data_IF_452636364783
#
_entry.id   IF_452636364783
#
_cell.length_a   1.000
_cell.length_b   1.000
_cell.length_c   1.000
_cell.angle_alpha   90.00
_cell.angle_beta   90.00
_cell.angle_gamma   90.00
#
_symmetry.space_group_name_H-M   'P 1'
#
loop_
_entity.id
_entity.type
_entity.pdbx_description
1 polymer ?
#
# COMPACT_ATOMS: atom_id res chain seq x y z
N UNK A 1 -1.99 12.66 -6.52
CA UNK A 1 -0.98 11.56 -6.23
C UNK A 1 -0.27 11.49 -7.33
N UNK A 2 1.20 11.58 -7.79
CA UNK A 2 1.89 11.10 -8.85
C UNK A 2 1.95 9.82 -8.66
N UNK A 3 1.56 9.02 -9.55
CA UNK A 3 1.22 7.70 -10.26
C UNK A 3 2.30 7.21 -10.05
N UNK A 4 3.68 7.91 -10.12
CA UNK A 4 5.12 7.42 -10.21
C UNK A 4 5.44 6.67 -8.37
N UNK A 5 4.96 7.65 -7.63
CA UNK A 5 4.98 7.07 -6.38
C UNK A 5 4.45 5.88 -6.07
N UNK A 6 3.56 5.42 -6.49
CA UNK A 6 2.17 4.57 -6.20
C UNK A 6 3.40 3.15 -6.77
N UNK A 7 3.43 3.54 -8.19
CA UNK A 7 4.21 2.40 -9.13
C UNK A 7 5.90 1.78 -8.60
N UNK A 8 6.15 2.22 -7.37
CA UNK A 8 7.44 2.34 -6.46
C UNK A 8 6.92 1.12 -5.22
N UNK A 9 5.80 0.74 -4.78
CA UNK A 9 4.95 0.01 -3.66
C UNK A 9 5.02 -1.54 -4.23
N UNK A 10 5.48 -2.46 -3.34
CA UNK A 10 5.80 -4.24 -3.75
C UNK A 10 4.63 -4.73 -3.85
N UNK A 11 3.60 -4.24 -3.15
CA UNK A 11 2.14 -4.68 -3.63
C UNK A 11 1.53 -4.64 -4.75
N UNK A 12 2.13 -3.21 -5.52
CA UNK A 12 1.23 -2.67 -6.59
C UNK A 12 2.35 -3.32 -8.07
N UNK A 13 3.48 -3.55 -7.73
CA UNK A 13 4.26 -3.88 -8.51
C UNK A 13 4.21 -5.78 -8.78
N UNK A 14 3.68 -6.58 -7.76
CA UNK A 14 3.15 -7.74 -7.44
C UNK A 14 2.12 -8.41 -8.16
N UNK A 15 1.03 -7.36 -8.36
CA UNK A 15 -0.15 -6.96 -9.05
C UNK A 15 -0.02 -6.73 -10.63
N UNK A 16 1.17 -6.02 -10.65
CA UNK A 16 1.25 -5.85 -12.11
C UNK A 16 2.33 -7.10 -13.09
N UNK A 17 3.16 -7.58 -11.73
CA UNK A 17 4.05 -8.99 -12.52
C UNK A 17 2.92 -9.95 -12.65
N UNK A 18 1.93 -9.80 -11.66
CA UNK A 18 0.82 -11.18 -11.93
C UNK A 18 0.33 -10.86 -13.26
N UNK A 19 -0.23 -9.49 -13.45
CA UNK A 19 -0.74 -9.43 -14.87
C UNK A 19 -0.16 -9.88 -15.94
N UNK A 20 0.90 -9.40 -16.05
CA UNK A 20 2.30 -9.64 -17.33
C UNK A 20 1.56 -11.41 -17.19
N UNK A 21 1.93 -12.16 -15.98
CA UNK A 21 1.98 -13.55 -16.20
C UNK A 21 0.70 -14.22 -16.65
N UNK A 22 -0.26 -13.52 -16.55
CA UNK A 22 -1.84 -14.11 -16.94
C UNK A 22 -1.80 -13.83 -17.88
N UNK A 23 -1.24 -12.60 -19.03
CA UNK A 23 -1.79 -12.09 -20.15
C UNK A 23 -0.30 -13.06 -20.85
N UNK A 24 0.84 -13.19 -20.33
CA UNK A 24 2.01 -14.63 -20.97
C UNK A 24 0.64 -15.96 -21.13
N UNK A 25 0.20 -16.22 -20.08
CA UNK A 25 -0.18 -17.56 -20.30
C UNK A 25 -1.62 -17.34 -20.78
N UNK A 26 -2.40 -16.70 -21.29
CA UNK A 26 -3.10 -16.30 -22.66
C UNK A 26 -2.69 -16.27 -23.60
N UNK A 27 -0.88 -16.21 -24.28
CA UNK A 27 -0.75 -16.29 -25.14
C UNK A 27 0.04 -17.67 -25.36
N UNK A 28 0.24 -18.31 -24.58
CA UNK A 28 0.42 -19.57 -24.07
C UNK A 28 -0.88 -20.58 -24.84
N UNK A 29 -1.88 -20.24 -24.16
CA UNK A 29 -3.25 -20.88 -24.42
C UNK A 29 -3.79 -20.31 -25.72
N UNK A 30 -3.41 -19.72 -26.43
CA UNK A 30 -3.14 -18.97 -27.96
C UNK A 30 -2.65 -20.11 -29.08
N UNK A 31 -1.19 -20.27 -28.68
CA UNK A 31 -0.65 -21.06 -29.37
C UNK A 31 -0.39 -22.57 -28.94
N UNK A 32 -1.61 -23.02 -28.73
CA UNK A 32 -1.89 -24.14 -28.21
C UNK A 32 -3.14 -24.57 -29.39
N UNK A 33 -3.40 -23.24 -30.14
CA UNK A 33 -4.00 -23.60 -32.16
C UNK A 33 -2.85 -23.56 -33.03
N UNK A 34 -1.73 -23.66 -32.68
CA UNK A 34 -0.56 -23.76 -33.74
C UNK A 34 -0.09 -24.85 -33.60
N UNK A 35 0.35 -25.62 -34.72
CA UNK A 35 1.04 -26.97 -35.02
C UNK A 35 2.68 -26.74 -34.08
N UNK A 36 2.62 -27.97 -33.27
CA UNK A 36 3.43 -28.12 -32.36
C UNK A 36 4.58 -29.03 -33.15
N UNK A 37 6.04 -28.43 -33.04
CA UNK A 37 7.06 -28.55 -33.78
C UNK A 37 8.11 -29.32 -32.50
N UNK A 38 8.54 -30.78 -32.95
CA UNK A 38 9.07 -31.34 -31.76
C UNK A 38 10.13 -31.75 -32.59
N UNK A 39 11.51 -31.34 -32.40
CA UNK A 39 13.03 -31.52 -32.94
C UNK A 39 13.60 -32.60 -31.65
N UNK A 40 13.76 -33.53 -32.27
CA UNK A 40 14.47 -35.00 -31.69
C UNK A 40 15.86 -35.53 -31.88
N UNK A 41 16.83 -34.80 -30.92
CA UNK A 41 18.19 -34.93 -31.27
C UNK A 41 18.97 -35.74 -30.67
N UNK A 42 19.14 -36.88 -31.03
CA UNK A 42 19.83 -38.25 -30.39
C UNK A 42 21.58 -38.35 -30.89
N UNK A 43 22.54 -37.72 -29.90
CA UNK A 43 23.92 -37.50 -30.43
C UNK A 43 24.40 -38.83 -30.05
N UNK A 44 24.54 -39.81 -31.23
CA UNK A 44 25.29 -41.12 -31.49
C UNK A 44 26.84 -40.95 -32.30
N UNK A 45 27.40 -42.01 -31.81
CA UNK A 45 29.10 -41.80 -32.59
C UNK A 45 28.73 -42.35 -33.82
N UNK A 46 27.73 -43.24 -33.80
CA UNK A 46 27.57 -44.14 -35.32
C UNK A 46 26.05 -43.67 -36.07
N UNK A 47 25.04 -43.08 -35.50
CA UNK A 47 24.00 -42.23 -36.18
C UNK A 47 24.34 -40.69 -36.87
N UNK A 48 24.05 -40.80 -38.21
CA UNK A 48 23.86 -39.70 -38.80
C UNK A 48 22.65 -38.69 -38.26
N UNK A 49 22.24 -37.45 -38.10
CA UNK A 49 21.79 -36.41 -37.51
C UNK A 49 20.46 -36.76 -37.97
N UNK A 50 19.27 -37.37 -37.54
CA UNK A 50 18.06 -37.65 -38.08
C UNK A 50 17.11 -37.03 -36.75
N UNK A 51 16.92 -35.72 -37.58
CA UNK A 51 15.98 -34.50 -36.94
C UNK A 51 14.48 -35.31 -37.16
N UNK A 52 14.09 -36.12 -36.28
CA UNK A 52 12.61 -36.13 -36.81
C UNK A 52 12.12 -34.73 -36.16
N UNK A 53 11.91 -34.45 -37.37
CA UNK A 53 10.71 -33.45 -36.91
C UNK A 53 9.16 -34.10 -37.55
N UNK A 54 8.60 -34.24 -36.32
CA UNK A 54 7.25 -34.19 -36.15
C UNK A 54 6.66 -33.03 -35.86
N UNK A 55 5.64 -33.05 -36.80
CA UNK A 55 4.40 -32.08 -36.80
C UNK A 55 3.69 -32.43 -36.81
N UNK A 56 2.62 -31.90 -35.09
CA UNK A 56 1.36 -32.60 -35.00
C UNK A 56 0.89 -31.43 -34.43
N UNK A 57 -0.60 -31.26 -35.14
CA UNK A 57 -1.73 -30.37 -34.92
C UNK A 57 -2.95 -30.89 -34.52
N UNK A 58 -3.71 -31.37 -33.13
CA UNK A 58 -4.31 -31.77 -32.79
C UNK A 58 -5.49 -30.53 -33.69
N UNK A 59 -6.68 -31.25 -34.86
CA UNK A 59 -7.51 -30.50 -35.62
C UNK A 59 -8.90 -31.04 -34.72
N UNK A 60 -9.22 -32.28 -33.57
CA UNK A 60 -10.32 -32.58 -32.91
C UNK A 60 -9.64 -32.49 -31.30
N UNK A 61 -9.81 -31.99 -30.54
CA UNK A 61 -9.76 -31.69 -28.93
C UNK A 61 -10.82 -31.39 -28.42
N UNK A 62 -12.41 -31.84 -28.54
CA UNK A 62 -13.64 -31.81 -28.10
C UNK A 62 -13.52 -30.23 -27.73
N UNK A 63 -13.04 -29.24 -28.22
CA UNK A 63 -13.16 -28.15 -27.96
C UNK A 63 -12.04 -27.16 -26.72
N UNK A 64 -11.78 -28.54 -26.13
CA UNK A 64 -10.45 -27.91 -25.15
C UNK A 64 -9.85 -27.37 -24.94
N UNK A 65 -8.97 -26.64 -26.12
CA UNK A 65 -8.31 -25.91 -26.46
C UNK A 65 -8.91 -24.40 -26.63
N UNK A 66 -10.37 -24.49 -26.82
CA UNK A 66 -11.15 -23.19 -26.39
C UNK A 66 -11.53 -22.99 -25.43
N UNK A 67 -11.82 -23.63 -24.65
CA UNK A 67 -12.22 -23.50 -23.32
C UNK A 67 -10.72 -22.84 -22.58
N UNK A 68 -9.75 -23.57 -22.62
CA UNK A 68 -8.51 -23.19 -21.90
C UNK A 68 -7.74 -21.60 -22.25
N UNK A 69 -8.47 -21.18 -23.60
CA UNK A 69 -8.11 -19.77 -23.80
C UNK A 69 -9.08 -19.32 -23.18
N UNK A 70 -10.51 -19.35 -22.89
CA UNK A 70 -12.01 -18.98 -22.49
C UNK A 70 -11.31 -18.69 -20.87
N UNK A 71 -10.77 -19.74 -20.13
CA UNK A 71 -10.28 -19.46 -19.17
C UNK A 71 -9.14 -18.65 -18.76
N UNK A 72 -8.26 -19.08 -19.74
CA UNK A 72 -7.13 -17.99 -19.43
C UNK A 72 -7.57 -16.24 -19.82
N UNK A 73 -8.36 -16.38 -20.46
CA UNK A 73 -9.06 -14.92 -20.74
C UNK A 73 -9.60 -14.05 -19.46
N UNK A 74 -10.11 -15.10 -18.66
CA UNK A 74 -11.22 -14.46 -17.93
C UNK A 74 -10.39 -14.51 -16.69
N UNK A 75 -9.20 -15.17 -16.41
CA UNK A 75 -8.19 -15.27 -15.72
C UNK A 75 -6.97 -13.59 -15.97
N UNK A 76 -7.13 -13.79 -17.20
CA UNK A 76 -6.06 -12.17 -17.53
C UNK A 76 -7.01 -11.02 -17.26
N UNK A 77 -8.23 -11.16 -17.50
CA UNK A 77 -9.19 -10.41 -16.91
C UNK A 77 -9.27 -10.21 -15.60
N UNK A 78 -9.07 -10.77 -14.68
CA UNK A 78 -9.48 -10.91 -12.89
C UNK A 78 -8.10 -10.23 -12.53
N UNK A 79 -6.95 -10.85 -13.08
CA UNK A 79 -5.86 -10.22 -12.82
C UNK A 79 -5.87 -8.66 -12.75
N UNK A 80 -6.38 -8.47 -13.74
CA UNK A 80 -6.03 -6.56 -14.50
C UNK A 80 -7.10 -6.09 -13.60
N UNK A 81 -8.06 -6.22 -13.11
CA UNK A 81 -8.94 -6.22 -12.01
C UNK A 81 -8.88 -6.05 -10.74
N UNK A 82 -7.65 -7.15 -10.49
CA UNK A 82 -6.91 -7.09 -9.27
C UNK A 82 -5.53 -6.14 -8.79
N UNK A 83 -5.36 -6.14 -10.20
CA UNK A 83 -4.50 -4.90 -10.14
C UNK A 83 -4.38 -4.04 -9.77
N UNK A 84 -5.89 -3.01 -10.79
CA UNK A 84 -6.32 -1.91 -10.55
C UNK A 84 -6.88 -2.03 -9.41
N UNK A 85 -7.48 -2.52 -8.72
CA UNK A 85 -8.29 -2.56 -6.88
C UNK A 85 -7.01 -2.67 -6.27
N UNK A 86 -5.63 -2.87 -6.81
CA UNK A 86 -4.43 -2.83 -5.79
C UNK A 86 -3.77 -1.29 -5.88
N UNK A 87 -3.88 -0.28 -6.92
CA UNK A 87 -3.67 0.55 -7.27
C UNK A 87 -4.64 1.96 -6.23
N UNK A 88 -6.00 1.53 -6.26
CA UNK A 88 -7.04 2.38 -6.01
C UNK A 88 -6.85 2.18 -4.18
N UNK A 89 -6.54 0.79 -3.68
CA UNK A 89 -6.11 0.91 -2.15
C UNK A 89 -5.40 1.29 -2.09
N UNK A 90 -3.56 1.21 -2.72
CA UNK A 90 -2.67 2.27 -2.49
C UNK A 90 -3.00 3.81 -2.62
N UNK A 91 -3.63 3.93 -3.04
CA UNK A 91 -4.19 5.82 -3.41
C UNK A 91 -5.46 5.99 -2.15
N UNK A 92 -5.68 5.13 -1.95
CA UNK A 92 -6.48 5.59 -0.83
C UNK A 92 -5.49 5.72 0.63
N UNK A 93 -4.84 4.14 1.13
CA UNK A 93 -3.90 4.54 1.82
C UNK A 93 -3.41 5.59 2.14
N UNK A 94 -2.64 6.48 1.32
CA UNK A 94 -1.80 7.30 0.74
C UNK A 94 -2.34 8.96 0.98
N UNK A 95 -3.51 8.44 0.38
CA UNK A 95 -4.47 9.97 0.96
C UNK A 95 -4.89 10.03 1.96
N UNK A 96 -5.47 8.57 2.85
CA UNK A 96 -5.69 8.61 4.12
C UNK A 96 -4.45 9.13 5.02
N UNK A 97 -3.65 8.72 5.16
CA UNK A 97 -2.56 9.17 5.63
C UNK A 97 -2.13 10.37 5.62
N UNK A 98 -2.42 11.14 4.31
CA UNK A 98 -2.32 12.49 4.24
C UNK A 98 -3.21 13.39 5.30
N UNK A 99 -4.14 12.60 4.69
CA UNK A 99 -5.98 13.57 6.01
C UNK A 99 -5.44 13.17 7.45
N UNK A 100 -4.67 12.26 7.79
CA UNK A 100 -4.28 11.78 9.23
C UNK A 100 -3.53 13.00 9.77
N UNK A 101 -2.23 12.97 8.81
CA UNK A 101 -1.03 13.54 9.41
C UNK A 101 -1.29 15.64 9.36
N UNK A 102 -2.37 15.69 8.60
CA UNK A 102 -3.10 16.94 8.37
C UNK A 102 -3.83 17.65 9.36
N UNK A 103 -4.55 16.52 10.01
CA UNK A 103 -5.53 16.22 11.20
C UNK A 103 -4.64 16.76 12.91
N UNK A 104 -3.65 15.54 12.64
CA UNK A 104 -2.34 15.41 13.89
C UNK A 104 -2.25 17.01 14.04
N UNK A 105 -1.72 18.14 12.91
CA UNK A 105 -0.88 19.16 12.60
C UNK A 105 -2.17 20.36 13.37
N UNK A 106 -3.42 20.23 13.18
CA UNK A 106 -4.01 21.00 13.02
C UNK A 106 -5.09 21.11 14.43
N UNK A 107 -4.72 19.84 15.26
CA UNK A 107 -4.76 19.42 17.14
C UNK A 107 -3.62 20.06 17.38
N UNK A 108 -2.45 19.63 17.00
CA UNK A 108 -1.70 20.26 17.64
C UNK A 108 -1.38 21.71 18.12
N UNK A 109 -2.14 22.34 16.99
CA UNK A 109 -2.43 23.88 16.73
C UNK A 109 -3.36 24.21 18.44
N UNK A 110 -4.70 23.98 17.86
CA UNK A 110 -5.21 23.99 18.89
C UNK A 110 -5.49 23.55 20.49
N UNK A 111 -4.10 22.75 19.91
CA UNK A 111 -4.06 22.23 21.55
C UNK A 111 -2.89 23.09 22.54
N UNK A 112 -2.15 23.82 21.78
CA UNK A 112 -0.80 24.54 22.17
C UNK A 112 -1.81 26.02 22.50
N UNK A 113 -2.88 26.16 21.71
CA UNK A 113 -4.05 27.47 22.02
C UNK A 113 -4.56 26.93 23.32
N UNK A 114 -4.90 25.67 23.61
CA UNK A 114 -5.79 25.47 25.03
C UNK A 114 -4.72 25.12 26.16
N UNK A 115 -3.86 24.73 25.81
CA UNK A 115 -2.76 24.51 26.59
C UNK A 115 -2.12 26.05 27.58
N UNK A 116 -1.97 27.86 26.64
CA UNK A 116 -2.10 28.84 27.10
C UNK A 116 -2.96 29.38 27.58
N UNK A 117 -4.27 28.93 27.65
CA UNK A 117 -5.33 29.52 28.01
C UNK A 117 -5.55 28.90 29.49
N UNK A 118 -5.35 27.37 29.62
CA UNK A 118 -5.31 27.28 31.06
C UNK A 118 -4.10 27.59 31.91
N UNK A 119 -3.43 27.50 31.15
CA UNK A 119 -1.95 28.41 32.02
C UNK A 119 -2.26 29.41 32.64
N UNK A 120 -2.85 30.67 31.85
CA UNK A 120 -3.66 31.72 32.25
C UNK A 120 -4.40 31.45 33.31
N UNK A 121 -5.12 30.62 32.94
CA UNK A 121 -6.66 30.15 34.16
C UNK A 121 -6.32 29.53 35.67
N UNK A 122 -5.15 28.97 35.49
CA UNK A 122 -4.41 28.56 36.46
C UNK A 122 -3.49 30.07 37.80
N UNK A 123 -3.04 30.79 36.94
CA UNK A 123 -2.56 31.90 37.10
C UNK A 123 -3.80 32.70 37.70
N UNK A 124 -4.57 33.25 37.04
CA UNK A 124 -5.63 33.64 37.81
C UNK A 124 -7.15 33.08 38.99
N UNK A 125 -6.71 31.74 38.48
CA UNK A 125 -7.52 31.19 39.97
C UNK A 125 -6.53 31.44 41.36
N UNK A 126 -5.14 31.25 41.04
CA UNK A 126 -4.25 31.04 42.26
C UNK A 126 -4.65 32.96 42.65
N UNK A 127 -4.48 33.98 41.61
CA UNK A 127 -4.38 35.21 42.11
C UNK A 127 -5.87 35.61 43.28
N UNK A 128 -6.67 35.04 42.43
CA UNK A 128 -8.01 34.81 43.13
C UNK A 128 -8.02 34.32 44.52
N UNK A 129 -7.38 33.44 44.49
CA UNK A 129 -7.73 32.69 45.49
C UNK A 129 -6.99 33.72 47.05
N UNK A 130 -5.41 34.27 46.66
CA UNK A 130 -4.78 34.96 47.31
C UNK A 130 -5.81 36.39 47.64
N UNK A 131 -6.53 36.71 46.95
CA UNK A 131 -7.73 38.19 46.91
C UNK A 131 -8.85 36.86 48.01
N UNK A 132 -8.68 35.96 48.69
CA UNK A 132 -10.14 35.09 49.05
C UNK A 132 -11.17 35.49 48.52
N UNK A 133 -11.19 35.39 47.08
CA UNK A 133 -12.26 35.28 46.37
C UNK A 133 -12.73 34.11 46.06
N UNK A 134 -11.56 32.99 45.46
CA UNK A 134 -11.43 31.81 44.76
C UNK A 134 -11.32 30.92 46.25
N UNK A 135 -11.54 29.32 46.30
CA UNK A 135 -11.67 28.54 46.41
C UNK A 135 -10.23 27.63 46.31
N UNK A 136 -9.58 26.78 47.01
CA UNK A 136 -8.12 26.16 46.75
C UNK A 136 -9.14 24.83 45.87
N UNK A 137 -10.34 24.45 46.32
CA UNK A 137 -10.94 23.36 44.79
C UNK A 137 -10.48 24.03 43.80
N UNK A 138 -10.86 25.68 43.67
CA UNK A 138 -10.82 26.06 42.27
C UNK A 138 -9.79 25.82 41.43
N UNK A 139 -8.57 26.26 41.95
CA UNK A 139 -7.32 25.87 41.97
C UNK A 139 -6.61 24.83 41.61
N UNK A 140 -7.02 23.57 42.13
CA UNK A 140 -6.69 22.11 41.82
C UNK A 140 -7.77 21.84 40.90
N UNK A 141 -8.98 22.49 40.50
CA UNK A 141 -9.60 21.68 39.06
C UNK A 141 -8.79 22.10 37.97
N UNK A 142 -8.23 23.60 37.84
CA UNK A 142 -7.69 24.67 37.32
C UNK A 142 -6.43 23.54 36.73
N UNK A 143 -5.27 22.85 37.87
CA UNK A 143 -4.09 22.44 37.33
C UNK A 143 -4.29 21.29 37.06
N UNK A 144 -5.94 20.55 37.64
CA UNK A 144 -6.15 19.07 37.10
C UNK A 144 -6.53 19.26 35.32
N UNK A 145 -7.05 20.37 35.08
CA UNK A 145 -7.34 20.56 33.69
C UNK A 145 -6.38 20.63 32.74
N UNK A 146 -5.34 21.68 33.20
CA UNK A 146 -3.90 22.06 32.46
C UNK A 146 -2.67 20.77 32.23
N UNK A 147 -2.54 19.20 33.59
CA UNK A 147 -2.21 18.50 33.57
C UNK A 147 -2.63 17.81 32.31
N UNK A 148 -4.03 17.64 32.59
CA UNK A 148 -4.54 16.77 31.24
C UNK A 148 -4.37 17.02 29.74
N UNK A 149 -4.04 18.42 29.96
CA UNK A 149 -4.13 19.18 28.75
C UNK A 149 -2.66 18.65 28.11
N UNK A 150 -1.65 18.27 29.17
CA UNK A 150 -0.71 18.37 29.10
C UNK A 150 -0.24 16.94 28.45
N UNK A 151 -0.92 15.86 29.37
CA UNK A 151 -0.52 14.80 29.02
C UNK A 151 -1.21 14.20 27.17
N UNK A 152 -2.48 15.16 27.09
CA UNK A 152 -2.89 15.03 25.82
C UNK A 152 -1.34 15.44 24.70
N UNK A 153 -1.08 16.60 24.90
CA UNK A 153 -0.29 17.02 24.24
C UNK A 153 0.92 16.08 23.35
N UNK A 154 1.49 15.42 24.71
CA UNK A 154 2.03 14.03 24.20
C UNK A 154 1.30 13.04 23.60
N UNK A 155 0.01 12.66 23.86
CA UNK A 155 -0.28 11.86 23.21
C UNK A 155 -0.89 12.12 21.47
N UNK A 156 -0.85 13.85 21.02
CA UNK A 156 -1.18 13.84 19.72
C UNK A 156 0.28 14.43 19.46
N UNK A 157 1.47 14.50 20.28
CA UNK A 157 2.54 14.18 19.17
C UNK A 157 2.86 13.07 18.76
N UNK A 158 2.63 11.47 19.49
CA UNK A 158 2.93 10.16 19.40
C UNK A 158 1.96 9.93 18.06
N UNK A 159 1.03 10.62 17.79
CA UNK A 159 0.11 10.31 16.93
C UNK A 159 0.71 10.82 15.73
N UNK A 160 1.12 11.99 15.99
CA UNK A 160 1.65 13.19 14.97
C UNK A 160 2.66 11.93 14.10
N UNK A 161 3.62 11.31 14.86
CA UNK A 161 5.04 10.43 14.55
C UNK A 161 4.24 9.59 13.97
N UNK A 162 3.40 8.85 14.16
CA UNK A 162 3.23 7.48 13.78
C UNK A 162 2.30 7.88 12.68
N UNK A 163 1.47 8.75 12.33
CA UNK A 163 1.10 9.59 11.42
C UNK A 163 2.18 9.75 9.82
N UNK A 164 3.20 10.27 10.30
CA UNK A 164 4.10 10.27 9.72
C UNK A 164 4.82 9.36 8.98
N UNK A 165 4.76 8.53 10.05
CA UNK A 165 5.31 6.26 9.86
C UNK A 165 4.50 5.95 9.08
N UNK A 166 3.50 6.31 9.23
CA UNK A 166 1.95 5.08 8.37
C UNK A 166 2.65 5.79 6.83
N UNK A 167 2.70 7.21 6.30
CA UNK A 167 2.56 8.16 5.50
C UNK A 167 4.21 7.76 4.70
N UNK A 168 5.21 7.35 5.07
CA UNK A 168 5.79 6.88 4.87
C UNK A 168 6.13 5.30 4.48
N UNK A 169 5.28 5.28 4.99
CA UNK A 169 4.84 3.39 4.81
C UNK A 169 3.85 3.43 3.48
N UNK A 170 3.03 3.88 3.41
CA UNK A 170 1.96 3.88 2.34
C UNK A 170 2.58 4.56 0.98
N UNK A 171 3.91 5.21 1.11
CA UNK A 171 4.42 5.44 0.28
C UNK A 171 5.31 4.67 -0.40
N UNK A 172 5.68 3.20 0.44
CA UNK A 172 6.80 2.57 -0.44
C UNK A 172 7.91 2.86 0.14
N UNK A 173 7.98 3.35 1.42
CA UNK A 173 9.57 3.74 1.87
C UNK A 173 9.80 2.64 2.58
N UNK A 174 11.39 2.53 2.96
CA UNK A 174 12.10 1.15 3.48
C UNK A 174 12.64 0.42 2.80
N UNK A 175 12.95 0.75 1.29
CA UNK A 175 13.36 0.35 0.13
C UNK A 175 14.80 1.04 -0.11
N UNK A 176 15.87 0.60 -0.06
CA UNK A 176 17.00 1.08 -0.15
C UNK A 176 17.08 1.25 -1.55
N UNK A 177 17.44 2.25 -2.49
CA UNK A 177 17.30 1.72 -3.70
C UNK A 177 18.73 0.90 -3.76
N UNK A 178 19.00 -0.71 -4.11
CA UNK A 178 19.97 -1.44 -4.55
C UNK A 178 20.45 -0.85 -6.00
N UNK A 179 20.94 0.61 -5.72
CA UNK A 179 21.60 1.29 -7.12
C UNK A 179 22.37 -0.10 -7.75
N UNK A 180 22.15 -0.11 -8.63
CA UNK A 180 22.91 -1.49 -10.04
C UNK A 180 24.10 -0.82 -9.23
N UNK A 181 25.04 -1.43 -9.21
CA UNK A 181 26.61 -1.57 -9.15
C UNK A 181 26.95 -2.83 -10.87
#
# INVERSE_FOLDING_TARGET
>A
IPMQLLANRPDVKNAEHNLAAMYYNTNVARSSFYPSIVIDGSLGWNTAISAITSITQPIFYRGANKARLEIAKAQEEEARLQFKQALIDASMEVSNALITYDSELKKELARNVQIVSLYNAVEYTNELLKLGTSTYLEVLDAQQSLLSALISKTEDQLNKLNAISSLYHALGGGRENVAEK
#
